data_IF_068974349693
#
_entry.id   IF_068974349693
#
_cell.length_a   1.000
_cell.length_b   1.000
_cell.length_c   1.000
_cell.angle_alpha   90.00
_cell.angle_beta   90.00
_cell.angle_gamma   90.00
#
_symmetry.space_group_name_H-M   'P 1'
#
loop_
_entity.id
_entity.type
_entity.pdbx_description
1 polymer ?
#
# COMPACT_ATOMS: atom_id res chain seq x y z
N UNK A 1 -35.33 -11.62 -8.81
CA UNK A 1 -34.68 -10.71 -10.00
C UNK A 1 -33.77 -9.97 -8.75
N UNK A 2 -32.67 -10.42 -8.16
CA UNK A 2 -32.08 -10.27 -6.75
C UNK A 2 -30.98 -8.52 -7.45
N UNK A 3 -30.58 -7.97 -6.56
CA UNK A 3 -29.66 -7.20 -7.41
C UNK A 3 -27.83 -8.01 -7.12
N UNK A 4 -27.32 -7.74 -8.10
CA UNK A 4 -26.06 -8.52 -8.20
C UNK A 4 -25.05 -7.81 -6.59
N UNK A 5 -24.84 -8.26 -6.35
CA UNK A 5 -23.81 -7.99 -4.75
C UNK A 5 -22.68 -7.15 -5.76
N UNK A 6 -22.40 -6.05 -5.98
CA UNK A 6 -21.61 -5.12 -6.20
C UNK A 6 -20.29 -5.30 -5.44
N UNK A 7 -19.53 -5.47 -6.25
CA UNK A 7 -17.81 -5.88 -6.18
C UNK A 7 -17.07 -5.28 -5.67
N UNK A 8 -17.67 -4.29 -4.56
CA UNK A 8 -16.94 -3.51 -3.20
C UNK A 8 -16.84 -4.34 -1.73
N UNK A 9 -17.74 -5.63 -1.78
CA UNK A 9 -17.56 -6.27 -0.39
C UNK A 9 -16.79 -7.62 -0.95
N UNK A 10 -16.21 -7.68 -1.91
CA UNK A 10 -15.00 -9.03 -1.96
C UNK A 10 -13.78 -8.22 -1.62
N UNK A 11 -13.40 -9.54 -0.57
CA UNK A 11 -12.10 -9.16 -0.40
C UNK A 11 -11.06 -8.93 -2.13
N UNK A 12 -9.50 -8.14 -1.83
CA UNK A 12 -9.00 -7.94 -2.91
C UNK A 12 -8.56 -9.26 -3.51
N UNK A 13 -8.30 -9.21 -4.62
CA UNK A 13 -7.94 -10.41 -5.86
C UNK A 13 -6.64 -10.98 -5.39
N UNK A 14 -5.79 -9.70 -4.80
CA UNK A 14 -4.48 -9.84 -4.83
C UNK A 14 -4.28 -10.14 -3.04
N UNK A 15 -3.68 -11.67 -2.59
CA UNK A 15 -4.01 -11.86 -0.93
C UNK A 15 -2.86 -11.05 -0.05
N UNK A 16 -1.96 -10.28 -0.43
CA UNK A 16 -1.46 -9.53 0.11
C UNK A 16 -1.76 -7.85 0.19
N UNK A 17 -3.05 -7.86 -0.26
CA UNK A 17 -3.46 -6.30 -0.51
C UNK A 17 -4.32 -6.13 0.60
N UNK A 18 -4.73 -5.45 1.48
CA UNK A 18 -5.32 -4.66 2.94
C UNK A 18 -6.58 -3.85 2.48
N UNK A 19 -7.07 -3.68 1.16
CA UNK A 19 -7.84 -2.98 0.58
C UNK A 19 -9.19 -3.94 0.11
N UNK A 20 -10.48 -3.64 0.21
CA UNK A 20 -11.38 -4.27 -0.47
C UNK A 20 -11.51 -3.74 -1.89
N UNK A 21 -12.88 -4.90 -2.40
CA UNK A 21 -13.07 -4.33 -3.72
C UNK A 21 -11.97 -4.26 -5.10
N UNK A 22 -12.45 -3.76 -5.93
CA UNK A 22 -12.13 -3.30 -6.89
C UNK A 22 -10.77 -1.81 -7.09
N UNK A 23 -9.63 -1.77 -6.96
CA UNK A 23 -8.85 -0.60 -7.04
C UNK A 23 -7.79 -0.88 -8.24
N UNK A 24 -7.45 0.71 -8.57
CA UNK A 24 -6.17 0.56 -9.36
C UNK A 24 -4.95 0.41 -9.13
N UNK A 25 -4.63 0.78 -7.51
CA UNK A 25 -3.48 0.48 -6.83
C UNK A 25 -3.89 -0.32 -5.50
N UNK A 26 -3.14 -1.60 -5.44
CA UNK A 26 -3.26 -2.19 -4.36
C UNK A 26 -2.09 -1.85 -2.89
N UNK A 27 -2.56 -2.04 -1.86
CA UNK A 27 -1.60 -1.41 -1.12
C UNK A 27 -1.51 -1.97 0.43
N UNK A 28 -0.41 -2.42 1.02
CA UNK A 28 -0.25 -3.49 1.96
C UNK A 28 0.41 -2.16 2.99
N UNK A 29 -0.66 -1.76 4.17
CA UNK A 29 0.03 -1.10 5.12
C UNK A 29 0.64 -1.31 6.26
N UNK A 30 2.42 -1.10 6.18
CA UNK A 30 3.41 -2.15 6.86
C UNK A 30 3.03 -1.52 8.65
N UNK A 31 3.49 0.08 8.62
CA UNK A 31 3.83 0.58 9.56
C UNK A 31 3.43 2.17 9.88
N UNK A 32 2.99 2.38 11.35
CA UNK A 32 2.45 3.90 11.41
C UNK A 32 3.09 4.46 12.64
N UNK A 33 4.25 5.47 12.29
CA UNK A 33 5.17 5.86 12.75
C UNK A 33 4.26 7.00 13.74
N UNK A 34 4.33 7.52 14.83
CA UNK A 34 3.67 8.70 15.04
C UNK A 34 4.94 9.84 15.55
N UNK A 35 4.64 10.72 15.42
CA UNK A 35 5.67 12.01 15.28
C UNK A 35 5.92 12.43 17.15
N UNK A 36 6.74 12.90 17.43
CA UNK A 36 7.05 13.06 18.85
C UNK A 36 7.28 14.41 19.07
N UNK A 37 6.36 15.64 17.80
CA UNK A 37 6.36 16.85 18.90
C UNK A 37 5.08 17.06 18.27
N UNK A 38 4.25 17.86 18.61
CA UNK A 38 3.10 18.12 18.73
C UNK A 38 2.46 18.83 17.61
N UNK A 39 3.35 18.96 16.44
CA UNK A 39 2.81 19.14 15.19
C UNK A 39 3.50 18.02 13.89
N UNK A 40 4.18 16.90 14.06
CA UNK A 40 5.04 15.99 13.42
C UNK A 40 4.17 15.36 12.94
N UNK A 41 2.67 15.02 13.48
CA UNK A 41 1.44 14.33 12.68
C UNK A 41 2.01 12.39 12.46
N UNK A 42 1.69 11.94 11.48
CA UNK A 42 1.96 10.33 11.59
C UNK A 42 2.58 9.99 10.34
N UNK A 43 3.92 9.37 10.19
CA UNK A 43 4.70 8.76 9.08
C UNK A 43 3.84 7.39 8.58
N UNK A 44 3.09 6.91 7.68
CA UNK A 44 2.88 5.71 7.05
C UNK A 44 4.14 4.90 6.45
N UNK A 45 4.09 3.55 6.58
CA UNK A 45 5.23 3.24 5.40
C UNK A 45 3.99 2.01 5.06
N UNK A 46 4.23 2.16 3.54
CA UNK A 46 2.79 0.98 3.13
C UNK A 46 4.16 0.58 1.80
N UNK A 47 3.46 -0.48 1.43
CA UNK A 47 3.78 -1.05 -0.06
C UNK A 47 2.71 -0.76 -0.76
N UNK A 48 2.47 -0.66 -2.35
CA UNK A 48 1.77 -0.31 -3.75
C UNK A 48 2.22 -1.12 -4.56
N UNK A 49 1.32 -1.57 -5.81
CA UNK A 49 1.47 -1.72 -6.72
C UNK A 49 0.41 -1.59 -7.71
N UNK A 50 0.66 -0.83 -8.81
CA UNK A 50 -0.98 -0.51 -9.71
C UNK A 50 -1.36 -1.68 -10.49
N UNK A 51 -2.49 -1.95 -10.96
CA UNK A 51 -3.27 -2.98 -11.18
C UNK A 51 -2.76 -3.45 -12.51
N UNK A 52 -1.78 -2.82 -13.40
CA UNK A 52 -1.31 -3.10 -14.68
C UNK A 52 -0.31 -4.63 -14.40
N UNK A 53 -0.29 -5.56 -15.26
CA UNK A 53 0.49 -6.77 -15.46
C UNK A 53 1.97 -6.14 -15.73
N UNK A 54 2.42 -6.79 -14.48
CA UNK A 54 4.11 -6.78 -14.60
C UNK A 54 4.41 -4.88 -13.90
N UNK A 55 3.18 -4.74 -13.05
CA UNK A 55 4.26 -3.14 -12.15
C UNK A 55 4.76 -3.63 -11.10
N UNK A 56 5.68 -2.87 -10.82
CA UNK A 56 7.04 -2.98 -9.56
C UNK A 56 5.75 -2.77 -8.01
N UNK A 57 6.69 -3.53 -6.99
CA UNK A 57 6.10 -3.44 -5.66
C UNK A 57 7.07 -1.90 -5.20
N UNK A 58 6.38 -1.12 -5.33
CA UNK A 58 6.82 0.30 -4.11
C UNK A 58 6.65 0.14 -3.07
N UNK A 59 7.97 0.96 -2.44
CA UNK A 59 7.36 1.51 -1.14
C UNK A 59 6.81 3.13 -1.18
N UNK A 60 5.76 3.42 -0.27
CA UNK A 60 5.07 4.39 -0.18
C UNK A 60 5.18 4.90 0.83
N UNK A 61 5.80 6.33 1.21
CA UNK A 61 5.66 6.60 2.25
C UNK A 61 4.70 8.21 2.27
N UNK A 62 3.88 8.21 3.51
CA UNK A 62 2.56 9.09 4.00
C UNK A 62 2.95 9.79 5.13
N UNK A 63 2.26 10.87 5.24
CA UNK A 63 2.09 11.92 6.54
C UNK A 63 0.94 12.51 6.27
N UNK A 64 0.39 12.18 7.72
CA UNK A 64 -0.94 12.68 7.45
C UNK A 64 -0.93 14.54 7.90
N UNK A 65 0.22 14.76 7.92
CA UNK A 65 0.71 16.65 7.70
C UNK A 65 0.81 17.11 6.61
N UNK A 66 1.54 16.20 5.18
CA UNK A 66 1.95 16.26 4.13
C UNK A 66 1.72 17.82 3.34
N UNK A 67 -0.10 17.96 3.38
CA UNK A 67 -0.51 19.04 3.02
C UNK A 67 0.06 20.35 3.47
N UNK A 68 0.70 20.45 4.80
CA UNK A 68 0.78 21.83 5.24
C UNK A 68 2.31 21.67 5.52
N UNK A 69 3.15 20.67 5.32
CA UNK A 69 4.64 20.85 5.61
C UNK A 69 5.25 19.34 4.75
N UNK A 70 6.29 19.78 3.79
CA UNK A 70 6.91 18.24 3.75
C UNK A 70 7.53 17.75 5.16
N UNK A 71 7.98 16.43 4.77
CA UNK A 71 8.08 15.29 5.42
C UNK A 71 9.96 15.63 5.91
N UNK A 72 9.84 16.89 5.82
CA UNK A 72 11.73 17.02 6.14
C UNK A 72 12.30 17.22 7.33
N UNK A 73 11.57 17.37 8.10
CA UNK A 73 11.87 17.12 9.78
C UNK A 73 11.24 16.47 10.51
N UNK A 74 11.86 15.21 10.57
CA UNK A 74 11.75 14.21 11.88
C UNK A 74 12.49 14.33 13.12
N UNK A 75 11.95 14.23 14.18
CA UNK A 75 12.65 14.06 15.58
C UNK A 75 13.91 12.58 15.26
N UNK A 76 14.92 12.47 15.75
CA UNK A 76 16.06 11.88 15.40
C UNK A 76 15.58 10.43 15.45
N UNK A 77 14.69 10.20 16.95
CA UNK A 77 14.00 8.58 16.94
C UNK A 77 12.85 8.10 15.98
N UNK A 78 12.04 9.05 15.30
CA UNK A 78 11.05 9.18 14.37
C UNK A 78 11.60 8.74 13.30
N UNK A 79 13.25 9.41 12.80
CA UNK A 79 13.88 8.67 12.01
C UNK A 79 14.27 7.76 12.10
N UNK A 80 14.80 7.29 13.18
CA UNK A 80 15.15 5.81 12.80
C UNK A 80 14.54 5.16 13.08
N UNK A 81 12.90 5.02 13.83
CA UNK A 81 12.18 3.99 12.96
C UNK A 81 11.63 4.12 12.25
N UNK A 82 11.77 5.13 11.33
CA UNK A 82 11.22 5.37 9.90
C UNK A 82 12.57 4.40 8.95
N UNK A 83 13.50 4.14 9.59
CA UNK A 83 14.58 3.54 8.99
C UNK A 83 14.53 2.23 8.83
N UNK A 84 14.38 1.90 9.88
CA UNK A 84 13.89 0.52 10.24
C UNK A 84 12.36 -0.19 9.43
N UNK A 85 11.51 0.37 9.69
CA UNK A 85 10.43 0.30 9.02
C UNK A 85 10.84 -0.09 7.69
N UNK A 86 11.57 1.43 6.75
CA UNK A 86 12.13 1.19 5.59
C UNK A 86 12.76 0.10 4.75
N UNK A 87 13.93 -0.35 5.54
CA UNK A 87 14.56 -1.51 5.76
C UNK A 87 13.56 -2.79 5.13
N UNK A 88 12.87 -2.84 6.46
CA UNK A 88 11.77 -4.01 6.44
C UNK A 88 10.70 -3.79 5.18
N UNK A 89 10.47 -3.06 4.68
CA UNK A 89 9.25 -2.58 3.45
C UNK A 89 10.37 -3.39 2.21
N UNK A 90 11.33 -2.62 2.29
CA UNK A 90 12.17 -3.07 1.09
C UNK A 90 12.93 -4.27 0.77
N UNK A 91 12.52 -4.94 2.24
CA UNK A 91 12.84 -6.31 1.54
C UNK A 91 11.84 -7.04 1.45
N UNK A 92 10.68 -6.48 1.94
CA UNK A 92 9.22 -7.47 1.91
C UNK A 92 8.64 -7.15 0.12
N UNK A 93 9.37 -6.01 -0.18
CA UNK A 93 8.60 -5.97 -1.45
C UNK A 93 9.86 -6.66 -2.30
N UNK A 94 11.18 -6.26 -2.88
CA UNK A 94 11.67 -7.83 -3.13
C UNK A 94 11.30 -9.24 -3.06
N UNK A 95 10.74 -9.32 -1.97
CA UNK A 95 10.17 -10.73 -1.85
C UNK A 95 8.74 -10.72 -2.77
N UNK A 96 8.06 -9.76 -2.70
CA UNK A 96 7.19 -9.95 -3.83
C UNK A 96 6.88 -9.54 -4.95
N UNK A 97 8.34 -8.91 -5.90
CA UNK A 97 8.30 -8.50 -6.93
C UNK A 97 8.77 -10.19 -7.56
N UNK A 98 9.67 -10.80 -6.59
CA UNK A 98 9.83 -12.24 -7.48
C UNK A 98 8.62 -12.86 -7.44
N UNK A 99 7.44 -12.89 -6.54
CA UNK A 99 6.35 -13.71 -6.67
C UNK A 99 5.57 -13.02 -7.82
N UNK A 100 5.20 -11.72 -8.11
CA UNK A 100 4.27 -11.10 -9.02
C UNK A 100 4.78 -10.94 -10.45
N UNK A 101 5.79 -11.84 -10.60
CA UNK A 101 5.87 -12.64 -12.27
C UNK A 101 5.20 -13.30 -12.33
N UNK A 102 4.76 -14.51 -11.59
CA UNK A 102 3.75 -15.52 -12.15
C UNK A 102 2.44 -14.80 -12.36
N UNK A 103 2.15 -14.37 -11.26
CA UNK A 103 0.46 -13.68 -11.66
C UNK A 103 -0.41 -13.07 -12.03
N UNK A 104 -1.08 -13.80 -12.82
CA UNK A 104 -1.83 -13.19 -13.42
C UNK A 104 -2.62 -12.47 -12.79
N UNK A 105 -2.95 -11.25 -13.46
CA UNK A 105 -4.29 -10.56 -12.33
C UNK A 105 -5.29 -11.12 -13.48
N UNK A 106 -5.91 -12.40 -13.01
CA UNK A 106 -7.20 -12.80 -13.94
C UNK A 106 -7.97 -12.01 -13.71
N UNK A 107 -8.61 -10.86 -14.60
CA UNK A 107 -9.61 -10.07 -14.80
C UNK A 107 -10.75 -11.15 -14.46
N UNK A 108 -11.58 -10.84 -14.25
CA UNK A 108 -12.97 -11.79 -14.85
C UNK A 108 -13.30 -10.78 -15.54
N UNK A 109 -13.65 -11.30 -16.87
CA UNK A 109 -14.43 -10.96 -17.93
C UNK A 109 -15.53 -10.56 -17.64
N UNK A 110 -16.80 -9.32 -17.31
CA UNK A 110 -17.92 -9.55 -17.08
C UNK A 110 -17.97 -9.59 -18.87
N UNK A 111 -18.50 -10.88 -19.10
CA UNK A 111 -19.27 -10.99 -20.42
C UNK A 111 -20.73 -9.92 -20.53
N UNK A 112 -20.71 -8.96 -20.58
CA UNK A 112 -22.12 -8.39 -20.71
C UNK A 112 -23.40 -9.21 -21.63
N UNK A 113 -24.11 -9.35 -21.74
CA UNK A 113 -25.36 -9.85 -22.54
C UNK A 113 -25.30 -8.80 -24.29
#
# INVERSE_FOLDING_TARGET
MVPLITDRDTECSLRWCDETGYHATHRLYLESIRGRGRREGMVGVNLIQDDRRGADVRVEVTSSNAAQRPLSALHPDTAAELAEALASAVARAQRLSHYGKDVTIAHPVVAGP
#
